data_IF_660954720470
#
_entry.id   IF_660954720470
#
_cell.length_a   1.000
_cell.length_b   1.000
_cell.length_c   1.000
_cell.angle_alpha   90.00
_cell.angle_beta   90.00
_cell.angle_gamma   90.00
#
_symmetry.space_group_name_H-M   'P 1'
#
loop_
_entity.id
_entity.type
_entity.pdbx_description
1 polymer ?
#
# COMPACT_ATOMS: atom_id res chain seq x y z
N UNK A 1 -0.90 -2.02 -23.01
CA UNK A 1 -1.56 -1.46 -21.97
C UNK A 1 -0.78 -2.15 -20.28
N UNK A 2 -0.40 -1.35 -19.76
CA UNK A 2 -0.27 -1.69 -18.05
C UNK A 2 -1.32 -1.69 -17.34
N UNK A 3 -2.02 -2.48 -16.79
CA UNK A 3 -2.84 -2.64 -15.46
C UNK A 3 -2.19 -1.90 -14.13
N UNK A 4 -2.54 -1.05 -14.02
CA UNK A 4 -2.59 -0.53 -12.63
C UNK A 4 -3.70 -0.50 -11.45
N UNK A 5 -3.58 -0.58 -10.01
CA UNK A 5 -4.68 -0.54 -9.21
C UNK A 5 -5.31 0.74 -9.15
N UNK A 6 -6.79 0.78 -9.08
CA UNK A 6 -7.36 1.93 -9.41
C UNK A 6 -7.46 2.47 -7.21
N UNK A 7 -7.17 3.99 -7.93
CA UNK A 7 -6.82 4.95 -6.60
C UNK A 7 -8.06 4.85 -5.42
N UNK A 8 -9.16 4.84 -5.74
CA UNK A 8 -10.54 5.30 -5.14
C UNK A 8 -11.01 3.51 -4.51
N UNK A 9 -10.36 2.51 -4.31
CA UNK A 9 -10.59 1.35 -4.44
C UNK A 9 -9.44 1.07 -3.15
N UNK A 10 -9.51 0.28 -2.33
CA UNK A 10 -9.03 -0.34 -1.22
C UNK A 10 -7.73 -1.19 -2.02
N UNK A 11 -6.28 -1.05 -1.84
CA UNK A 11 -5.12 -1.46 -2.60
C UNK A 11 -5.28 -2.90 -1.52
N UNK A 12 -5.55 -3.23 -0.31
CA UNK A 12 -5.72 -4.68 0.05
C UNK A 12 -7.15 -5.72 -0.25
N UNK A 13 -8.44 -4.86 -0.41
CA UNK A 13 -9.42 -5.68 -1.45
C UNK A 13 -8.96 -6.29 -2.92
N UNK A 14 -7.99 -5.05 -3.47
CA UNK A 14 -7.44 -5.28 -4.63
C UNK A 14 -6.46 -6.58 -5.09
N UNK A 15 -5.54 -6.14 -3.74
CA UNK A 15 -4.50 -7.09 -3.88
C UNK A 15 -4.96 -8.66 -3.17
N UNK A 16 -6.02 -8.73 -2.44
CA UNK A 16 -6.78 -10.05 -2.34
C UNK A 16 -8.04 -10.60 -3.13
N UNK A 17 -8.11 -9.58 -4.17
CA UNK A 17 -8.69 -10.17 -5.74
C UNK A 17 -7.69 -11.13 -6.87
N UNK A 18 -5.90 -10.36 -6.23
CA UNK A 18 -5.21 -11.24 -7.28
C UNK A 18 -4.72 -12.62 -6.51
N UNK A 19 -4.64 -12.32 -5.23
CA UNK A 19 -3.99 -14.02 -4.54
C UNK A 19 -5.21 -14.71 -4.94
N UNK A 20 -6.48 -14.27 -4.71
CA UNK A 20 -7.51 -15.50 -5.30
C UNK A 20 -7.37 -16.09 -6.77
N UNK A 21 -7.28 -15.32 -7.34
CA UNK A 21 -6.61 -15.70 -9.18
C UNK A 21 -5.32 -16.53 -9.47
N UNK A 22 -4.59 -16.38 -8.22
CA UNK A 22 -3.36 -17.28 -8.18
C UNK A 22 -3.85 -18.49 -7.25
N UNK A 23 -4.95 -18.77 -6.75
CA UNK A 23 -4.73 -19.80 -5.65
C UNK A 23 -5.82 -20.74 -6.83
N UNK A 24 -6.83 -19.79 -7.60
CA UNK A 24 -7.61 -20.92 -8.80
C UNK A 24 -6.47 -21.38 -9.51
N UNK A 25 -5.83 -20.80 -10.15
CA UNK A 25 -4.20 -21.50 -10.65
C UNK A 25 -3.57 -21.95 -9.86
N UNK A 26 -3.30 -22.53 -8.95
CA UNK A 26 -2.69 -22.91 -8.02
C UNK A 26 -3.66 -24.43 -8.56
N UNK A 27 -5.01 -24.23 -7.86
CA UNK A 27 -5.82 -25.11 -7.84
C UNK A 27 -5.62 -26.21 -9.49
N UNK A 28 -5.58 -25.40 -10.34
CA UNK A 28 -5.46 -26.13 -12.29
C UNK A 28 -4.07 -25.94 -12.35
N UNK A 29 -2.98 -26.68 -10.79
CA UNK A 29 -1.62 -26.79 -11.12
C UNK A 29 -0.88 -25.83 -11.73
N UNK A 30 -1.33 -25.08 -11.91
CA UNK A 30 -0.49 -23.44 -12.55
C UNK A 30 0.24 -22.90 -11.12
N UNK A 31 1.30 -23.69 -10.54
CA UNK A 31 1.97 -22.72 -9.32
C UNK A 31 2.34 -21.56 -9.83
N UNK A 32 2.28 -20.16 -9.09
CA UNK A 32 3.08 -19.70 -9.09
C UNK A 32 4.41 -18.76 -7.84
N UNK A 33 5.67 -19.13 -8.26
CA UNK A 33 6.35 -18.76 -7.47
C UNK A 33 5.48 -17.29 -6.28
N UNK A 34 6.18 -17.51 -5.40
CA UNK A 34 5.67 -16.60 -4.29
C UNK A 34 5.80 -15.40 -4.84
N UNK A 35 7.57 -15.00 -4.92
CA UNK A 35 8.34 -13.79 -5.17
C UNK A 35 8.13 -13.14 -6.69
N UNK A 36 7.17 -13.95 -7.56
CA UNK A 36 6.46 -13.31 -8.78
C UNK A 36 5.33 -12.88 -8.28
N UNK A 37 4.08 -13.64 -7.39
CA UNK A 37 3.16 -12.67 -7.56
C UNK A 37 3.24 -11.88 -6.29
N UNK A 38 4.02 -11.57 -5.25
CA UNK A 38 4.87 -10.57 -4.58
C UNK A 38 5.12 -9.18 -5.84
N UNK A 39 6.31 -9.49 -6.30
CA UNK A 39 6.84 -8.40 -7.49
C UNK A 39 5.44 -8.07 -8.37
N UNK A 40 4.54 -9.00 -8.78
CA UNK A 40 3.83 -8.65 -9.97
C UNK A 40 2.50 -7.53 -8.86
N UNK A 41 1.94 -7.89 -7.61
CA UNK A 41 1.01 -6.78 -7.18
C UNK A 41 1.83 -5.69 -6.92
N UNK A 42 3.27 -5.26 -6.22
CA UNK A 42 4.14 -4.12 -6.08
C UNK A 42 4.27 -3.34 -7.17
N UNK A 43 4.33 -4.01 -8.45
CA UNK A 43 4.38 -3.54 -10.14
C UNK A 43 2.75 -3.15 -9.85
N UNK A 44 1.75 -3.44 -9.56
CA UNK A 44 0.34 -2.85 -9.81
C UNK A 44 0.08 -1.79 -8.96
N UNK A 45 1.11 -1.16 -7.81
CA UNK A 45 0.87 -0.45 -7.01
C UNK A 45 0.44 1.15 -7.86
N UNK A 46 -0.47 1.93 -7.36
CA UNK A 46 -0.65 3.44 -8.10
C UNK A 46 0.06 4.29 -7.74
N UNK A 47 0.45 5.01 -8.14
CA UNK A 47 0.94 6.57 -8.11
C UNK A 47 1.19 7.16 -6.83
N UNK A 48 0.38 7.11 -5.82
CA UNK A 48 0.11 7.13 -4.37
C UNK A 48 0.80 6.64 -3.26
N UNK A 49 1.31 5.00 -4.16
CA UNK A 49 1.70 4.04 -3.38
C UNK A 49 3.47 4.25 -3.14
N UNK A 50 3.97 5.19 -4.25
CA UNK A 50 5.60 5.28 -4.82
C UNK A 50 6.57 4.66 -3.51
N UNK A 51 5.95 5.37 -2.24
CA UNK A 51 6.67 5.32 -1.07
C UNK A 51 6.88 4.07 -0.38
N UNK A 52 5.64 3.48 -0.20
CA UNK A 52 5.62 1.95 -0.11
C UNK A 52 6.13 0.83 -1.22
N UNK A 53 6.03 1.28 -2.36
CA UNK A 53 6.77 0.35 -3.50
C UNK A 53 8.12 0.69 -3.52
N UNK A 54 9.09 1.89 -3.26
CA UNK A 54 10.33 2.12 -3.48
C UNK A 54 11.09 0.98 -1.60
N UNK A 55 10.13 1.07 -1.14
CA UNK A 55 10.21 0.47 0.41
C UNK A 55 10.22 -1.42 0.48
N UNK A 56 9.83 -1.89 -0.78
CA UNK A 56 9.10 -3.14 -0.49
C UNK A 56 10.47 -3.53 -1.43
N UNK A 57 10.82 -2.51 -2.42
CA UNK A 57 11.91 -3.16 -3.44
C UNK A 57 13.41 -3.18 -2.75
N UNK A 58 13.21 -1.96 -1.85
CA UNK A 58 14.59 -2.82 -0.96
C UNK A 58 14.47 -3.72 -0.30
N UNK A 59 13.91 -4.21 -0.12
CA UNK A 59 13.38 -5.44 0.97
C UNK A 59 14.06 -6.84 -0.13
N UNK A 60 14.38 -6.64 -1.60
CA UNK A 60 14.88 -7.42 -2.40
C UNK A 60 14.15 -8.93 -2.46
N UNK A 61 13.15 -9.04 -2.32
CA UNK A 61 12.18 -10.05 -2.58
C UNK A 61 12.54 -11.02 -0.77
N UNK A 62 12.50 -10.33 0.09
CA UNK A 62 12.82 -11.04 1.44
C UNK A 62 10.74 -11.40 1.82
N UNK A 63 10.12 -10.44 1.16
CA UNK A 63 9.18 -10.06 1.38
C UNK A 63 7.26 -11.46 0.86
N UNK A 64 7.23 -12.12 2.18
CA UNK A 64 5.82 -12.85 2.11
C UNK A 64 4.84 -12.23 1.61
N UNK A 65 3.56 -13.21 0.83
CA UNK A 65 2.47 -12.79 0.31
C UNK A 65 2.07 -11.85 1.60
N UNK A 66 1.95 -12.64 3.07
CA UNK A 66 1.03 -11.95 4.03
C UNK A 66 2.31 -10.71 4.97
N UNK A 67 3.14 -10.64 4.48
CA UNK A 67 4.07 -9.49 5.12
C UNK A 67 3.69 -8.38 4.12
N UNK A 68 3.25 -8.64 2.71
CA UNK A 68 2.68 -7.47 2.07
C UNK A 68 1.31 -7.26 2.28
N UNK A 69 0.53 -8.02 2.46
CA UNK A 69 -0.93 -7.48 3.15
C UNK A 69 -0.95 -6.98 4.58
N UNK A 70 0.13 -7.01 5.55
CA UNK A 70 0.29 -6.84 6.47
C UNK A 70 0.90 -5.20 6.10
N UNK A 71 1.85 -5.01 5.24
CA UNK A 71 2.38 -3.24 4.92
C UNK A 71 0.93 -2.74 4.13
N UNK A 72 0.56 -3.20 3.09
CA UNK A 72 -0.83 -2.74 2.23
C UNK A 72 -1.71 -1.97 3.76
N UNK A 73 -1.99 -2.67 4.62
CA UNK A 73 -3.20 -2.45 5.67
C UNK A 73 -2.54 -1.27 6.50
N UNK A 74 -1.57 -1.54 7.03
CA UNK A 74 -0.64 -0.31 7.95
C UNK A 74 -1.00 0.96 6.53
N UNK A 75 0.07 0.94 5.74
CA UNK A 75 -0.20 2.32 4.92
C UNK A 75 -1.46 2.91 4.39
N UNK A 76 -2.33 1.57 4.79
CA UNK A 76 -4.05 2.07 3.96
C UNK A 76 -4.84 3.08 4.72
N UNK A 77 -4.55 2.38 6.32
CA UNK A 77 -4.41 2.95 7.65
C UNK A 77 -3.96 4.29 7.86
N UNK A 78 -2.84 4.42 7.64
CA UNK A 78 -2.38 5.77 7.41
C UNK A 78 -2.89 6.40 6.79
N UNK A 79 -2.73 6.44 5.49
CA UNK A 79 -3.51 7.48 4.44
C UNK A 79 -5.00 8.10 4.93
N UNK A 80 -6.05 6.61 5.34
CA UNK A 80 -6.71 7.14 5.69
C UNK A 80 -7.08 8.24 6.99
N UNK A 81 -6.38 8.07 7.94
CA UNK A 81 -5.92 9.25 8.94
C UNK A 81 -5.43 10.08 8.70
N UNK A 82 -4.71 10.50 7.63
CA UNK A 82 -3.95 11.72 7.09
C UNK A 82 -5.41 12.34 6.53
N UNK A 83 -6.25 11.61 5.50
CA UNK A 83 -7.00 12.36 5.21
C UNK A 83 -8.34 13.07 6.08
N UNK A 84 -8.22 12.49 7.28
CA UNK A 84 -8.99 13.01 8.36
C UNK A 84 -9.11 14.20 9.03
N UNK A 85 -7.78 14.69 9.09
CA UNK A 85 -7.67 15.86 9.81
C UNK A 85 -7.38 17.21 9.01
N UNK A 86 -8.88 17.92 9.28
CA UNK A 86 -8.42 19.40 9.08
C UNK A 86 -7.40 20.23 10.44
N UNK A 87 -6.17 19.76 10.04
CA UNK A 87 -5.35 20.72 11.22
C UNK A 87 -4.76 22.53 10.77
N UNK A 88 -6.61 22.53 11.66
CA UNK A 88 -6.37 24.14 11.23
C UNK A 88 -5.58 24.70 13.01
N UNK A 89 -3.80 24.74 12.47
CA UNK A 89 -3.41 25.31 13.73
C UNK A 89 -3.32 26.69 13.87
N UNK A 90 -3.80 27.17 14.73
CA UNK A 90 -4.24 28.39 15.11
C UNK A 90 -2.81 28.85 16.13
N UNK A 91 -1.57 29.58 15.15
CA UNK A 91 -0.55 29.57 16.46
C UNK A 91 -1.06 30.86 17.55
N UNK A 92 -0.56 30.80 18.57
CA UNK A 92 -1.04 31.27 19.73
C UNK A 92 0.22 32.20 20.15
N UNK A 93 0.54 33.08 19.49
CA UNK A 93 2.15 34.52 19.84
C UNK A 93 0.84 35.13 20.40
N UNK A 94 1.61 34.97 21.86
CA UNK A 94 1.30 36.30 23.15
C UNK A 94 2.77 36.92 22.77
N UNK A 95 2.36 38.06 22.67
CA UNK A 95 3.35 39.53 22.43
C UNK A 95 3.47 39.96 23.63
N UNK A 96 3.96 39.66 24.85
CA UNK A 96 4.38 40.44 25.74
C UNK A 96 5.01 41.78 25.40
N UNK A 97 4.13 42.89 25.41
CA UNK A 97 4.94 43.86 25.64
C UNK A 97 5.60 44.65 27.16
N UNK A 98 6.32 44.74 27.46
CA UNK A 98 6.58 44.98 29.00
C UNK A 98 7.58 46.22 28.47
N UNK A 99 7.13 47.26 28.91
CA UNK A 99 7.59 48.54 29.51
C UNK A 99 9.05 48.64 29.70
#
# INVERSE_FOLDING_TARGET
>A
MRYQMVEDRSVAEQTHEIINLEHALADAEMKIPEKFLVMSIVDKFSKSWENLDITLKHQKGRLSVDDLMIAISIQEEHKNQTHKMPVEHQPRAKLIVGK
#
